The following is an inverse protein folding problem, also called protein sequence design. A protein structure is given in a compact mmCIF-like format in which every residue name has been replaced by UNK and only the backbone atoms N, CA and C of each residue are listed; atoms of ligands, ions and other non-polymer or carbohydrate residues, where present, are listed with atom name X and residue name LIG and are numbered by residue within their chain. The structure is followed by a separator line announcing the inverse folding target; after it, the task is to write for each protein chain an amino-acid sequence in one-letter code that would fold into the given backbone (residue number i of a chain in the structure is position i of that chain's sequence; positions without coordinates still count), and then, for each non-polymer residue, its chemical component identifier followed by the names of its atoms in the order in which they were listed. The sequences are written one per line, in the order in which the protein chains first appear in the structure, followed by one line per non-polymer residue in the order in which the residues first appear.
data_IF_543441502049
#
_entry.id   IF_543441502049
#
_cell.length_a   1.000
_cell.length_b   1.000
_cell.length_c   1.000
_cell.angle_alpha   90.00
_cell.angle_beta   90.00
_cell.angle_gamma   90.00
#
_symmetry.space_group_name_H-M   'P 1'
#
loop_
_entity.id
_entity.type
_entity.pdbx_description
1 polymer ?
#
# COMPACT_ATOMS: atom_id res chain seq x y z
N UNK A 1 32.72 8.72 0.59
CA UNK A 1 31.58 8.24 1.26
C UNK A 1 30.55 9.06 0.92
N UNK A 2 29.21 8.99 0.07
CA UNK A 2 28.01 9.90 -0.08
C UNK A 2 27.64 10.07 1.75
N UNK A 3 26.69 11.07 1.60
CA UNK A 3 26.42 11.77 2.75
C UNK A 3 25.77 10.87 3.73
N UNK A 4 24.95 9.94 2.41
CA UNK A 4 23.81 8.59 3.16
C UNK A 4 24.86 7.96 4.32
N UNK A 5 25.80 7.36 3.59
CA UNK A 5 26.71 6.36 4.09
C UNK A 5 26.64 6.71 5.99
N UNK A 6 27.14 7.89 5.94
CA UNK A 6 27.42 8.23 7.49
C UNK A 6 26.04 8.26 8.60
N UNK A 7 24.90 8.39 7.76
CA UNK A 7 23.33 8.27 8.31
C UNK A 7 23.09 6.55 8.52
N UNK A 8 23.75 5.76 7.70
CA UNK A 8 23.17 4.35 7.67
C UNK A 8 23.91 3.97 8.71
N UNK A 9 24.83 4.30 9.62
CA UNK A 9 26.15 3.44 10.50
C UNK A 9 25.72 4.35 11.62
N UNK A 10 24.91 5.18 11.95
CA UNK A 10 24.24 5.82 12.86
C UNK A 10 22.90 5.11 12.98
N UNK A 11 22.14 5.02 12.30
CA UNK A 11 20.66 4.74 12.14
C UNK A 11 20.75 3.40 12.59
N UNK A 12 21.63 2.07 12.01
CA UNK A 12 21.89 1.20 12.62
C UNK A 12 22.64 1.07 13.86
N UNK A 13 22.86 1.69 14.76
CA UNK A 13 23.71 1.70 15.87
C UNK A 13 23.04 1.01 16.94
N UNK A 14 23.56 -0.02 17.96
CA UNK A 14 22.79 -0.58 18.79
C UNK A 14 22.50 0.94 20.42
N UNK A 15 23.11 1.68 20.11
CA UNK A 15 22.60 2.76 20.87
C UNK A 15 21.52 3.66 20.52
N UNK A 16 20.60 3.86 21.28
CA UNK A 16 19.36 4.39 21.11
C UNK A 16 19.38 5.77 20.84
N UNK A 17 20.48 6.82 21.78
CA UNK A 17 20.23 8.18 21.53
C UNK A 17 21.22 7.79 20.17
N UNK A 18 21.91 7.37 19.91
CA UNK A 18 22.86 7.26 18.36
C UNK A 18 21.76 7.52 17.23
N UNK A 19 21.02 6.43 17.48
CA UNK A 19 20.25 5.95 16.50
C UNK A 19 18.70 7.27 16.60
N UNK A 20 17.99 7.93 17.54
CA UNK A 20 17.43 8.88 17.91
C UNK A 20 18.02 10.35 17.15
N UNK A 21 19.22 10.69 17.28
CA UNK A 21 19.92 11.81 17.24
C UNK A 21 20.02 11.57 15.61
N UNK A 22 20.36 10.20 15.21
CA UNK A 22 20.52 10.29 13.50
C UNK A 22 19.29 10.37 12.56
N UNK A 23 18.01 10.05 13.38
CA UNK A 23 16.54 10.11 12.56
C UNK A 23 16.30 12.31 12.70
N UNK A 24 16.47 12.43 13.53
CA UNK A 24 16.55 13.80 13.37
C UNK A 24 16.95 14.52 12.73
N UNK A 25 18.33 13.96 12.27
CA UNK A 25 19.49 14.45 11.51
C UNK A 25 18.77 14.44 10.05
N UNK A 26 17.90 12.85 9.47
CA UNK A 26 17.88 12.89 8.52
C UNK A 26 16.66 13.35 8.44
N UNK A 27 15.52 14.22 9.29
CA UNK A 27 14.57 14.63 8.99
C UNK A 27 14.54 15.87 8.89
N UNK A 28 15.41 16.93 9.27
CA UNK A 28 16.18 17.81 8.46
C UNK A 28 16.72 18.07 7.68
N UNK A 29 17.81 16.67 7.14
CA UNK A 29 18.24 16.82 5.75
C UNK A 29 17.36 16.42 4.48
N UNK A 30 16.19 15.74 4.71
CA UNK A 30 14.99 15.82 4.05
C UNK A 30 14.44 16.82 3.52
N UNK A 31 13.96 17.79 5.20
CA UNK A 31 13.48 19.19 4.54
C UNK A 31 14.51 20.49 3.96
N UNK A 32 15.61 20.27 4.49
CA UNK A 32 17.01 21.42 3.83
C UNK A 32 16.66 20.79 2.55
N UNK A 33 16.34 19.68 1.60
CA UNK A 33 16.92 19.24 0.65
C UNK A 33 15.33 19.52 -0.20
N UNK A 34 14.54 20.45 0.09
CA UNK A 34 13.16 20.88 -0.49
C UNK A 34 13.52 21.93 -2.03
N UNK A 35 15.10 21.45 -2.50
CA UNK A 35 15.19 22.52 -3.46
C UNK A 35 15.02 21.83 -5.13
N UNK A 36 14.54 22.32 -6.18
CA UNK A 36 13.84 21.71 -7.13
C UNK A 36 15.07 21.36 -7.67
N UNK A 37 15.92 21.51 -7.00
CA UNK A 37 17.84 20.79 -8.24
C UNK A 37 17.89 19.43 -7.20
N UNK A 38 17.50 19.40 -5.89
CA UNK A 38 18.17 18.08 -5.26
C UNK A 38 17.48 16.85 -5.48
N UNK A 39 17.80 15.57 -6.51
CA UNK A 39 17.32 14.74 -6.77
C UNK A 39 18.06 13.70 -5.62
N UNK A 40 17.97 12.63 -5.30
CA UNK A 40 18.57 11.51 -4.43
C UNK A 40 18.40 10.07 -5.72
N UNK A 41 20.06 9.41 -5.60
CA UNK A 41 20.12 8.05 -6.21
C UNK A 41 19.12 7.32 -5.40
N UNK A 42 18.52 6.40 -6.40
CA UNK A 42 17.36 5.29 -5.76
C UNK A 42 18.77 4.37 -4.81
N UNK A 43 19.87 4.22 -5.39
CA UNK A 43 21.11 3.76 -4.33
C UNK A 43 21.13 4.25 -3.23
N UNK A 44 20.81 5.80 -3.16
CA UNK A 44 21.08 6.20 -1.77
C UNK A 44 19.95 6.12 -1.15
N UNK A 45 18.90 6.33 -1.69
CA UNK A 45 17.46 6.14 -0.88
C UNK A 45 17.42 4.70 0.06
N UNK A 46 17.77 3.71 -0.58
CA UNK A 46 18.05 2.52 -0.41
C UNK A 46 18.72 2.14 0.96
N UNK A 47 19.74 2.59 0.63
CA UNK A 47 21.09 2.84 1.85
C UNK A 47 20.30 3.70 3.20
N UNK A 48 19.61 4.54 3.04
CA UNK A 48 19.06 5.21 4.28
C UNK A 48 18.05 4.41 4.69
N UNK A 49 16.99 3.78 3.48
CA UNK A 49 16.03 2.97 4.23
C UNK A 49 16.70 1.64 4.54
N UNK A 50 17.84 0.86 4.49
CA UNK A 50 18.55 -0.10 5.29
C UNK A 50 19.19 0.19 6.44
N UNK A 51 19.52 1.83 6.63
CA UNK A 51 19.41 2.19 7.78
C UNK A 51 18.18 2.33 9.08
N UNK A 52 16.98 2.64 8.37
CA UNK A 52 15.58 2.85 9.11
C UNK A 52 15.65 2.07 9.60
N UNK A 53 15.25 0.48 8.52
CA UNK A 53 15.25 -0.84 8.95
C UNK A 53 15.95 -1.22 10.04
N UNK A 54 16.94 -1.31 9.90
CA UNK A 54 17.94 -1.84 11.44
C UNK A 54 17.45 -0.77 12.73
N UNK A 55 16.86 0.68 12.26
CA UNK A 55 16.37 1.24 13.59
C UNK A 55 15.20 0.84 13.88
N UNK A 56 13.99 0.28 13.44
CA UNK A 56 13.36 -0.53 13.72
C UNK A 56 13.38 -1.90 14.22
N UNK A 57 14.51 -2.68 13.37
CA UNK A 57 15.11 -4.31 13.54
C UNK A 57 15.56 -3.77 15.60
N UNK A 58 16.35 -2.73 16.21
CA UNK A 58 17.00 -2.51 17.39
C UNK A 58 15.68 -2.12 18.23
N UNK A 59 14.91 -2.08 17.84
CA UNK A 59 13.39 -1.58 18.58
C UNK A 59 12.57 -2.52 19.31
N UNK A 60 12.68 -2.70 20.76
CA UNK A 60 12.13 -3.94 21.39
C UNK A 60 11.29 -3.45 21.96
N UNK A 61 10.74 -2.45 22.28
CA UNK A 61 9.24 -2.04 23.27
C UNK A 61 8.61 -1.55 22.45
N UNK A 62 7.69 -1.98 22.58
CA UNK A 62 6.24 -2.09 21.86
C UNK A 62 5.59 -0.72 21.61
N UNK A 63 5.27 0.11 22.44
CA UNK A 63 5.28 1.36 22.82
C UNK A 63 6.29 2.43 21.57
N UNK A 64 7.75 2.16 22.12
CA UNK A 64 8.87 2.33 21.15
C UNK A 64 8.64 2.12 19.49
N UNK A 65 8.10 1.18 19.19
CA UNK A 65 7.89 0.35 17.69
C UNK A 65 6.94 0.86 17.05
N UNK A 66 5.77 1.04 17.93
CA UNK A 66 4.55 1.90 17.50
C UNK A 66 5.24 3.35 16.98
N UNK A 67 5.61 4.47 18.06
CA UNK A 67 6.24 5.91 18.08
C UNK A 67 7.51 5.68 16.74
N UNK A 68 8.37 5.23 16.44
CA UNK A 68 9.10 4.61 15.82
C UNK A 68 8.33 4.57 14.53
N UNK A 69 7.39 3.68 14.33
CA UNK A 69 6.58 3.68 12.74
C UNK A 69 5.87 4.33 12.33
N UNK A 70 5.14 5.34 13.37
CA UNK A 70 5.03 6.59 12.96
C UNK A 70 5.86 7.67 12.46
N UNK A 71 7.00 7.92 13.32
CA UNK A 71 7.72 8.93 12.69
C UNK A 71 8.39 8.41 11.60
N UNK A 72 8.74 7.31 11.11
CA UNK A 72 8.88 6.87 9.56
C UNK A 72 8.21 7.05 8.60
N UNK A 73 6.56 6.90 8.87
CA UNK A 73 5.97 7.51 8.20
C UNK A 73 5.67 8.61 8.14
N UNK A 74 6.02 9.47 8.83
CA UNK A 74 5.79 10.82 9.23
C UNK A 74 7.26 11.63 7.91
N UNK A 75 8.05 10.71 7.68
CA UNK A 75 9.14 11.30 6.78
C UNK A 75 8.73 11.76 5.26
N UNK A 76 7.48 10.80 4.76
CA UNK A 76 7.02 11.04 3.68
C UNK A 76 6.02 12.06 3.84
N UNK A 77 4.99 12.23 4.82
CA UNK A 77 4.04 13.52 4.81
C UNK A 77 4.68 14.70 4.95
N UNK A 78 5.94 14.68 6.07
CA UNK A 78 5.89 15.96 6.93
C UNK A 78 7.26 16.34 6.13
N UNK A 79 8.16 15.23 5.94
CA UNK A 79 9.48 15.86 5.68
C UNK A 79 10.11 15.91 4.28
N UNK A 80 9.29 15.14 3.41
CA UNK A 80 10.21 15.20 2.00
C UNK A 80 9.08 16.18 1.65
N UNK A 81 9.25 17.09 0.83
CA UNK A 81 8.67 17.82 -0.08
C UNK A 81 8.76 18.08 -1.86
N UNK A 82 9.27 17.08 -2.08
CA UNK A 82 9.80 16.80 -3.25
C UNK A 82 9.28 15.67 -4.14
N UNK A 83 8.11 15.46 -5.07
CA UNK A 83 7.47 14.21 -5.58
C UNK A 83 8.72 13.31 -6.10
N UNK A 84 9.73 14.15 -7.08
CA UNK A 84 11.23 12.69 -6.83
C UNK A 84 11.54 11.98 -6.18
N UNK A 85 11.75 12.94 -5.06
CA UNK A 85 12.31 11.96 -3.58
C UNK A 85 10.86 11.47 -3.02
N UNK A 86 10.24 11.75 -2.97
CA UNK A 86 8.96 10.75 -2.47
C UNK A 86 8.71 9.19 -3.06
N UNK A 87 8.41 9.41 -4.53
CA UNK A 87 8.61 8.57 -5.38
C UNK A 87 9.61 7.35 -4.96
N UNK A 88 10.93 8.14 -4.86
CA UNK A 88 12.40 6.90 -5.10
C UNK A 88 12.05 6.75 -3.57
N UNK A 89 12.00 7.29 -2.68
CA UNK A 89 11.87 6.87 -1.10
C UNK A 89 10.72 5.42 -0.76
N UNK A 90 9.73 6.07 -1.65
CA UNK A 90 8.38 4.70 -1.54
C UNK A 90 9.44 3.55 -2.37
N UNK A 91 10.13 3.76 -3.28
CA UNK A 91 10.33 2.43 -4.09
C UNK A 91 11.38 1.83 -3.07
N UNK A 92 12.49 2.59 -2.37
CA UNK A 92 13.63 2.36 -1.86
C UNK A 92 13.12 1.68 -0.53
N UNK A 93 11.98 2.06 0.21
CA UNK A 93 11.28 1.33 1.47
C UNK A 93 10.96 -0.36 0.72
N UNK A 94 10.21 -0.13 -0.03
CA UNK A 94 9.25 -1.13 -1.05
C UNK A 94 10.28 -2.57 -1.40
N UNK A 95 12.05 -2.05 -1.84
CA UNK A 95 12.80 -2.96 -2.20
C UNK A 95 13.08 -3.59 -1.25
N UNK A 96 13.52 -2.50 -0.45
CA UNK A 96 14.27 -3.13 1.20
C UNK A 96 13.07 -3.78 1.85
N UNK A 97 12.00 -4.02 2.28
CA UNK A 97 11.24 -4.66 2.28
C UNK A 97 11.30 -6.17 1.85
N UNK A 98 10.89 -6.40 0.24
CA UNK A 98 11.50 -6.95 -0.33
C UNK A 98 12.65 -7.79 0.00
N UNK A 99 13.55 -7.54 -0.40
CA UNK A 99 15.07 -7.75 0.28
C UNK A 99 14.90 -8.48 1.53
N UNK A 100 14.18 -8.17 2.31
CA UNK A 100 14.57 -8.85 4.61
C UNK A 100 14.25 -9.05 4.74
N UNK A 101 12.50 -9.49 3.89
CA UNK A 101 11.68 -9.91 4.63
C UNK A 101 11.40 -11.59 5.69
N UNK A 102 12.45 -12.30 4.51
CA UNK A 102 12.57 -13.89 4.90
C UNK A 102 13.96 -13.56 5.68
N UNK A 103 14.20 -12.67 6.35
CA UNK A 103 15.16 -12.58 7.34
C UNK A 103 15.14 -12.04 8.55
N UNK A 104 13.32 -11.68 8.76
CA UNK A 104 12.66 -11.23 9.38
C UNK A 104 12.45 -12.39 10.33
N UNK A 105 12.58 -12.80 11.32
CA UNK A 105 12.30 -13.90 12.44
C UNK A 105 10.55 -13.51 13.05
N UNK A 106 10.24 -14.58 13.35
CA UNK A 106 8.67 -14.91 14.04
C UNK A 106 8.37 -13.56 15.31
N UNK A 107 9.65 -12.92 15.95
CA UNK A 107 9.30 -12.47 16.89
C UNK A 107 9.65 -10.62 16.64
N UNK A 108 9.83 -10.42 15.79
CA UNK A 108 9.81 -9.42 15.07
C UNK A 108 9.38 -9.17 13.71
N UNK A 109 8.37 -10.14 13.33
CA UNK A 109 7.59 -9.65 12.27
C UNK A 109 6.33 -8.89 12.09
N UNK A 110 5.68 -8.27 13.45
CA UNK A 110 4.50 -7.77 14.10
C UNK A 110 4.98 -6.15 13.92
N UNK A 111 5.89 -5.87 13.91
CA UNK A 111 6.44 -4.32 13.84
C UNK A 111 6.64 -3.67 12.68
N UNK A 112 7.33 -4.71 11.48
CA UNK A 112 7.46 -4.89 9.89
C UNK A 112 6.17 -4.63 9.68
N UNK A 113 5.16 -5.14 10.01
CA UNK A 113 3.46 -5.31 9.29
C UNK A 113 3.06 -3.98 9.58
N UNK A 114 3.52 -3.48 11.35
CA UNK A 114 3.27 -1.93 11.64
C UNK A 114 3.55 -0.91 10.96
N UNK A 115 4.88 -1.25 10.48
CA UNK A 115 5.96 0.15 9.63
C UNK A 115 5.22 -0.32 8.29
N UNK A 116 4.83 -1.41 7.40
CA UNK A 116 4.01 -1.21 6.58
C UNK A 116 3.43 -0.32 6.32
N UNK A 117 2.21 -0.08 7.56
CA UNK A 117 0.90 0.24 7.76
C UNK A 117 0.94 1.64 8.02
N UNK A 118 1.93 2.17 8.00
CA UNK A 118 2.22 3.54 8.59
C UNK A 118 3.12 4.09 7.76
N UNK A 119 3.91 3.40 7.08
CA UNK A 119 4.53 4.04 5.63
C UNK A 119 3.48 3.96 4.57
N UNK A 120 2.63 3.28 4.42
CA UNK A 120 0.93 3.10 3.55
C UNK A 120 0.22 4.03 3.89
N UNK A 121 -0.02 4.92 5.18
CA UNK A 121 -0.77 5.35 5.65
C UNK A 121 -0.06 6.90 5.05
N UNK A 122 0.99 7.04 5.37
CA UNK A 122 1.53 8.48 4.92
C UNK A 122 1.82 8.30 3.60
N UNK A 123 1.92 7.46 2.47
CA UNK A 123 1.75 7.76 1.27
C UNK A 123 0.71 8.41 1.12
N UNK A 124 -0.47 7.84 1.39
CA UNK A 124 -2.20 8.21 1.45
C UNK A 124 -2.21 10.10 1.37
N UNK A 125 -1.34 10.58 2.67
CA UNK A 125 -1.14 11.49 3.36
C UNK A 125 -0.65 12.77 2.13
N UNK A 126 0.34 11.80 1.87
CA UNK A 126 1.74 12.79 0.62
C UNK A 126 0.69 13.35 -0.27
N UNK A 127 -0.25 11.97 -0.76
CA UNK A 127 -1.06 12.14 -1.54
C UNK A 127 -2.01 12.60 -1.86
N UNK A 128 -3.06 13.21 -0.94
CA UNK A 128 -3.87 13.78 -0.51
C UNK A 128 -3.31 15.22 -0.21
N UNK A 129 -2.32 15.73 0.20
CA UNK A 129 -1.87 17.02 0.42
C UNK A 129 -1.41 17.64 -1.03
N UNK A 130 -0.65 16.53 -1.98
CA UNK A 130 -1.25 16.87 -3.27
C UNK A 130 -2.00 17.15 -3.98
N UNK A 131 -3.45 16.79 -3.57
CA UNK A 131 -4.76 16.83 -4.18
C UNK A 131 -4.97 15.75 -5.09
N UNK A 132 -4.21 14.83 -4.95
CA UNK A 132 -4.09 13.42 -6.31
C UNK A 132 -3.94 13.83 -7.33
N UNK A 133 -3.52 14.67 -7.43
CA UNK A 133 -2.41 15.17 -8.90
C UNK A 133 -1.90 13.69 -9.58
N UNK A 134 -3.06 13.81 -10.82
CA UNK A 134 -3.01 12.58 -11.49
C UNK A 134 -1.35 11.61 -12.46
N UNK A 135 -0.44 12.91 -11.88
CA UNK A 135 0.91 12.16 -12.32
C UNK A 135 1.37 11.81 -11.75
N UNK A 136 1.70 12.38 -10.12
CA UNK A 136 2.38 11.52 -8.74
C UNK A 136 1.49 10.65 -8.36
N UNK A 137 -0.01 10.24 -8.66
CA UNK A 137 -0.50 9.08 -8.63
C UNK A 137 -0.19 7.93 -9.47
N UNK A 138 0.13 8.24 -10.90
CA UNK A 138 0.44 7.21 -11.88
C UNK A 138 1.69 6.71 -11.72
N UNK A 139 2.24 8.07 -11.24
CA UNK A 139 4.03 7.63 -10.89
C UNK A 139 4.20 6.75 -9.69
N UNK A 140 3.51 6.94 -8.81
CA UNK A 140 3.07 6.19 -7.49
C UNK A 140 2.62 4.89 -7.46
N UNK A 141 1.71 4.88 -8.35
CA UNK A 141 0.79 3.56 -8.89
C UNK A 141 1.99 2.88 -9.72
N UNK A 142 2.71 2.83 -10.48
CA UNK A 142 3.64 2.43 -11.22
C UNK A 142 4.78 1.35 -10.25
N UNK A 143 5.28 2.76 -9.43
CA UNK A 143 6.12 2.15 -8.12
C UNK A 143 4.92 1.14 -7.69
N UNK A 144 4.25 0.89 -6.65
CA UNK A 144 3.99 0.26 -6.29
C UNK A 144 3.69 -1.12 -7.09
N UNK A 145 3.44 -1.05 -8.59
CA UNK A 145 3.41 -2.35 -9.61
C UNK A 145 4.46 -2.70 -10.15
N UNK A 146 5.43 -2.48 -10.19
CA UNK A 146 6.82 -2.60 -10.10
C UNK A 146 7.46 -3.42 -9.09
N UNK A 147 7.09 -2.95 -7.70
CA UNK A 147 7.70 -3.57 -6.77
C UNK A 147 7.25 -4.66 -5.64
N UNK A 148 6.26 -4.22 -4.84
CA UNK A 148 5.24 -4.91 -3.95
C UNK A 148 4.07 -5.79 -4.88
N UNK A 149 3.73 -4.80 -5.39
CA UNK A 149 2.38 -5.29 -6.15
C UNK A 149 2.77 -5.85 -7.31
N UNK A 150 4.15 -6.59 -7.56
CA UNK A 150 4.53 -6.67 -8.94
C UNK A 150 3.71 -8.33 -9.37
N UNK A 151 3.61 -9.28 -8.27
CA UNK A 151 3.32 -10.33 -8.59
C UNK A 151 4.37 -11.47 -9.06
N UNK A 152 6.00 -10.51 -8.96
CA UNK A 152 7.25 -11.46 -9.29
C UNK A 152 7.36 -12.27 -8.19
N UNK A 153 7.74 -13.33 -8.42
CA UNK A 153 8.32 -14.66 -7.30
C UNK A 153 9.80 -13.94 -6.16
N UNK A 154 10.35 -12.98 -6.78
CA UNK A 154 10.97 -11.99 -6.17
C UNK A 154 10.28 -11.29 -5.13
N UNK A 155 9.17 -11.01 -4.79
CA UNK A 155 8.26 -10.22 -3.73
C UNK A 155 7.75 -11.34 -2.88
N UNK A 156 8.28 -11.61 -1.78
CA UNK A 156 7.69 -12.31 -0.62
C UNK A 156 6.22 -12.14 -1.15
N UNK A 157 5.30 -13.53 -0.69
CA UNK A 157 3.75 -13.31 -0.99
C UNK A 157 2.94 -12.89 0.36
N UNK A 158 3.50 -12.64 1.41
CA UNK A 158 3.29 -11.77 2.80
C UNK A 158 2.80 -10.57 2.56
N UNK A 159 3.72 -9.87 1.44
CA UNK A 159 3.69 -8.58 1.88
C UNK A 159 2.24 -8.37 0.92
N UNK A 160 2.12 -8.42 -0.48
CA UNK A 160 0.72 -8.11 -1.23
C UNK A 160 0.08 -8.40 -0.44
N UNK A 161 -0.20 -9.64 0.47
CA UNK A 161 -1.73 -10.30 1.21
C UNK A 161 -1.68 -9.39 2.20
N UNK A 162 -0.51 -9.05 3.17
CA UNK A 162 -0.63 -7.65 4.20
C UNK A 162 -0.93 -6.45 3.39
N UNK A 163 -0.51 -5.95 2.34
CA UNK A 163 -1.54 -5.13 2.03
C UNK A 163 -2.91 -5.00 1.46
N UNK A 164 -2.93 -6.49 0.73
CA UNK A 164 -4.66 -6.22 0.85
C UNK A 164 -5.73 -6.42 2.19
N UNK A 165 -5.21 -7.04 3.51
CA UNK A 165 -5.18 -7.02 4.76
C UNK A 165 -5.55 -5.27 5.14
N UNK A 166 -5.27 -4.03 4.71
CA UNK A 166 -5.03 -3.00 5.22
C UNK A 166 -4.95 -1.96 4.40
N UNK A 167 -5.79 -2.12 2.70
CA UNK A 167 -4.96 -1.13 2.03
C UNK A 167 -6.40 -0.07 1.94
N UNK A 168 -7.42 -0.27 2.16
CA UNK A 168 -8.75 0.45 2.28
C UNK A 168 -9.02 0.76 3.41
N UNK A 169 -8.65 0.41 4.60
CA UNK A 169 -8.90 1.06 5.58
C UNK A 169 -7.57 2.09 5.83
N UNK A 170 -6.51 2.20 5.41
CA UNK A 170 -5.23 2.73 5.43
C UNK A 170 -5.80 4.29 4.85
N UNK A 171 -6.82 3.69 3.40
CA UNK A 171 -7.19 4.65 2.29
C UNK A 171 -8.34 5.60 3.27
N UNK A 172 -9.09 4.83 3.47
CA UNK A 172 -10.47 5.24 4.43
C UNK A 172 -10.16 6.54 5.17
N UNK A 173 -8.90 5.68 6.29
CA UNK A 173 -8.66 6.71 7.16
C UNK A 173 -8.44 8.20 6.92
N UNK A 174 -7.46 7.85 5.92
CA UNK A 174 -7.07 9.32 5.16
C UNK A 174 -8.24 9.92 4.55
N UNK A 175 -8.98 9.67 3.59
CA UNK A 175 -9.95 10.39 3.03
C UNK A 175 -11.24 10.85 3.75
N UNK A 176 -11.38 10.40 4.88
CA UNK A 176 -12.25 10.79 5.98
C UNK A 176 -11.50 11.07 7.11
N UNK A 177 -10.35 11.82 7.20
CA UNK A 177 -9.56 12.07 8.66
C UNK A 177 -10.16 13.44 9.01
N UNK A 178 -10.71 14.40 8.01
CA UNK A 178 -11.64 16.02 8.37
C UNK A 178 -13.08 16.05 8.57
N UNK A 179 -13.66 14.75 8.23
CA UNK A 179 -15.20 14.45 8.59
C UNK A 179 -15.10 14.23 9.80
N UNK A 180 -16.33 15.27 10.75
CA UNK A 180 -16.66 15.19 12.19
C UNK A 180 -17.73 14.13 12.00
N UNK A 181 -17.65 12.89 12.44
CA UNK A 181 -18.60 11.75 12.52
C UNK A 181 -19.44 12.11 13.75
N UNK A 182 -20.57 12.36 13.26
CA UNK A 182 -21.44 12.85 15.09
C UNK A 182 -21.87 10.75 15.34
N UNK A 183 -22.03 10.61 16.40
CA UNK A 183 -22.29 9.67 17.21
C UNK A 183 -24.05 8.96 16.24
N UNK A 184 -23.39 8.10 15.58
CA UNK A 184 -25.12 7.37 15.10
C UNK A 184 -25.33 6.39 16.08
N UNK A 185 -26.17 7.00 16.88
CA UNK A 185 -27.50 6.12 17.51
C UNK A 185 -28.14 5.88 16.84
N UNK A 186 -28.92 4.39 16.94
CA UNK A 186 -29.91 3.83 16.42
C UNK A 186 -31.23 4.26 16.85
N UNK A 187 -31.24 4.34 17.77
CA UNK A 187 -32.08 4.89 18.89
C UNK A 187 -32.48 6.12 18.55
N UNK A 188 -31.69 7.06 17.96
CA UNK A 188 -32.05 8.33 17.41
C UNK A 188 -33.27 8.61 16.68
N UNK A 189 -34.18 9.20 16.81
CA UNK A 189 -35.30 9.97 15.69
C UNK A 189 -34.71 10.14 14.08
N UNK A 190 -33.18 11.24 14.31
CA UNK A 190 -32.47 11.57 13.54
C UNK A 190 -31.56 10.83 12.52
N UNK A 191 -31.98 9.63 13.57
CA UNK A 191 -30.44 8.68 12.80
C UNK A 191 -30.10 7.94 11.35
N UNK A 192 -31.60 8.24 10.93
CA UNK A 192 -31.39 8.06 8.96
C UNK A 192 -31.12 9.38 8.02
N UNK A 193 -31.74 10.39 8.77
CA UNK A 193 -30.74 11.62 7.99
C UNK A 193 -29.45 11.67 8.67
N UNK A 194 -28.71 11.66 9.65
CA UNK A 194 -27.55 11.93 10.24
C UNK A 194 -26.69 10.79 9.25
N UNK A 195 -27.29 9.67 9.06
CA UNK A 195 -26.44 8.47 8.16
C UNK A 195 -26.50 9.09 6.35
N UNK A 196 -27.27 9.26 6.34
CA UNK A 196 -27.46 9.93 4.26
C UNK A 196 -26.59 10.80 4.60
N UNK A 197 -26.76 12.02 5.21
CA UNK A 197 -25.65 13.26 5.42
C UNK A 197 -23.91 12.74 5.57
N UNK A 198 -23.93 11.33 6.39
CA UNK A 198 -22.58 10.83 6.37
C UNK A 198 -22.48 10.54 4.48
N UNK A 199 -23.14 9.78 4.66
CA UNK A 199 -22.98 9.13 3.06
C UNK A 199 -22.51 9.92 1.77
N UNK A 200 -23.42 11.17 1.69
CA UNK A 200 -23.17 11.92 0.81
C UNK A 200 -21.60 12.19 0.79
N UNK A 201 -21.40 12.89 1.92
CA UNK A 201 -20.32 13.65 2.29
C UNK A 201 -19.29 13.09 1.72
N UNK A 202 -19.47 11.34 2.25
CA UNK A 202 -18.31 10.21 1.77
C UNK A 202 -18.23 10.37 0.44
N UNK A 203 -19.18 10.07 -0.28
CA UNK A 203 -18.94 9.86 -2.08
C UNK A 203 -18.82 10.96 -2.21
N UNK A 204 -19.05 12.46 -1.90
CA UNK A 204 -18.08 14.02 -2.29
C UNK A 204 -17.14 13.74 -2.02
N UNK A 205 -16.44 13.19 -1.07
CA UNK A 205 -14.81 13.52 -0.94
C UNK A 205 -14.57 12.08 -1.80
N UNK A 206 -14.80 10.88 -2.05
CA UNK A 206 -14.56 10.07 -2.82
C UNK A 206 -14.52 10.47 -4.51
N UNK A 207 -15.23 11.36 -5.14
CA UNK A 207 -15.33 11.28 -6.23
C UNK A 207 -14.34 12.01 -6.61
N UNK A 208 -13.81 13.14 -5.84
CA UNK A 208 -12.59 13.80 -5.87
C UNK A 208 -10.93 13.04 -5.98
N UNK A 209 -11.44 12.05 -5.86
CA UNK A 209 -10.29 10.84 -5.99
C UNK A 209 -10.38 9.63 -6.85
N UNK A 210 -8.91 9.23 -7.40
CA UNK A 210 -8.93 8.71 -8.48
C UNK A 210 -8.60 7.09 -7.80
N UNK A 211 -9.96 6.46 -6.91
CA UNK A 211 -9.83 5.50 -6.10
C UNK A 211 -9.30 4.43 -7.12
N UNK A 212 -10.25 4.14 -8.38
CA UNK A 212 -9.78 3.23 -9.08
C UNK A 212 -8.30 3.13 -9.39
N UNK A 213 -7.79 4.49 -9.79
CA UNK A 213 -6.38 4.38 -10.10
C UNK A 213 -5.45 3.13 -8.89
N UNK A 214 -5.86 3.70 -7.68
CA UNK A 214 -5.47 3.89 -6.65
C UNK A 214 -5.03 2.08 -6.58
N UNK A 215 -6.70 1.63 -6.97
CA UNK A 215 -6.45 -0.01 -6.51
C UNK A 215 -6.07 -0.41 -7.80
N UNK A 216 -5.60 0.23 -9.08
CA UNK A 216 -4.92 -0.68 -10.53
C UNK A 216 -4.16 -1.53 -9.96
N UNK A 217 -2.94 -1.78 -9.34
CA UNK A 217 -2.30 -3.13 -8.74
C UNK A 217 -2.62 -4.00 -8.72
N UNK A 218 -4.07 -4.55 -7.94
CA UNK A 218 -4.81 -5.22 -7.24
C UNK A 218 -5.64 -5.80 -8.35
N UNK A 219 -6.37 -5.23 -9.02
CA UNK A 219 -6.59 -5.33 -10.40
C UNK A 219 -5.89 -6.20 -11.17
N UNK A 220 -4.43 -5.85 -11.73
CA UNK A 220 -3.54 -6.49 -12.47
C UNK A 220 -3.31 -7.94 -11.99
N UNK A 221 -2.97 -8.05 -10.32
CA UNK A 221 -2.56 -9.37 -9.55
C UNK A 221 -3.61 -10.05 -9.27
N UNK A 222 -5.13 -9.82 -9.35
CA UNK A 222 -6.37 -10.68 -9.39
C UNK A 222 -6.31 -11.18 -10.73
N UNK A 223 -5.63 -10.79 -12.37
CA UNK A 223 -5.87 -11.37 -13.74
C UNK A 223 -4.18 -11.92 -13.57
N UNK A 224 -3.31 -11.80 -13.23
CA UNK A 224 -1.96 -12.00 -13.64
C UNK A 224 -0.94 -12.63 -12.93
N UNK A 225 -1.21 -12.90 -11.39
CA UNK A 225 -0.27 -12.92 -10.17
C UNK A 225 -0.62 -14.79 -10.54
N UNK A 226 0.46 -15.35 -10.14
CA UNK A 226 0.69 -16.47 -10.63
C UNK A 226 0.27 -17.49 -9.45
N UNK A 227 -0.01 -17.02 -8.40
CA UNK A 227 -0.72 -17.59 -7.63
C UNK A 227 -2.08 -17.19 -7.19
N UNK A 228 -3.45 -18.46 -7.58
CA UNK A 228 -4.81 -18.74 -7.43
C UNK A 228 -5.27 -17.88 -6.18
N UNK A 229 -4.14 -18.30 -4.83
CA UNK A 229 -4.76 -17.40 -3.46
C UNK A 229 -4.63 -16.15 -3.43
N UNK A 230 -3.72 -15.57 -4.32
CA UNK A 230 -3.08 -13.91 -4.49
C UNK A 230 -4.24 -13.59 -5.41
N UNK A 231 -4.54 -14.05 -6.14
CA UNK A 231 -5.54 -13.60 -7.32
C UNK A 231 -7.11 -13.52 -6.72
N UNK A 232 -7.35 -14.78 -5.54
CA UNK A 232 -8.67 -14.46 -5.40
C UNK A 232 -8.41 -13.63 -3.88
N UNK A 233 -7.26 -13.38 -3.01
CA UNK A 233 -7.16 -12.31 -2.09
C UNK A 233 -7.46 -10.80 -3.00
N UNK A 234 -6.93 -10.61 -3.66
CA UNK A 234 -7.25 -9.29 -4.77
C UNK A 234 -7.92 -9.34 -4.91
N UNK A 235 -9.45 -10.39 -5.05
CA UNK A 235 -10.46 -10.08 -5.44
C UNK A 235 -11.46 -9.21 -4.25
N UNK A 236 -11.59 -10.86 -3.48
CA UNK A 236 -12.36 -10.56 -2.03
C UNK A 236 -12.01 -8.77 -1.15
N UNK A 237 -10.71 -9.02 -0.76
CA UNK A 237 -10.39 -7.71 -0.09
C UNK A 237 -10.15 -6.40 -0.41
N UNK A 238 -10.15 -6.11 -1.79
CA UNK A 238 -10.10 -5.16 -2.35
C UNK A 238 -11.23 -5.04 -3.88
N UNK A 239 -11.66 -5.65 -4.55
CA UNK A 239 -12.18 -5.37 -5.57
C UNK A 239 -13.45 -5.08 -5.37
N UNK A 240 -14.00 -6.57 -4.86
CA UNK A 240 -15.34 -6.94 -4.25
C UNK A 240 -15.71 -6.01 -2.62
N UNK A 241 -14.88 -5.12 -2.35
CA UNK A 241 -15.05 -4.85 -0.80
C UNK A 241 -16.15 -3.46 -1.00
N UNK A 242 -17.41 -4.02 -0.03
CA UNK A 242 -18.36 -3.34 0.15
C UNK A 242 -18.01 -1.95 0.26
N UNK A 243 -17.10 -1.09 0.63
CA UNK A 243 -17.08 0.15 0.89
C UNK A 243 -16.63 0.81 -0.48
N UNK A 244 -16.28 0.39 -1.58
CA UNK A 244 -16.31 0.46 -2.81
C UNK A 244 -17.27 1.34 -3.68
N UNK A 245 -18.68 0.44 -3.03
CA UNK A 245 -20.02 0.66 -3.53
C UNK A 245 -20.28 1.48 -2.58
N UNK A 246 -20.47 1.87 -1.16
CA UNK A 246 -20.29 2.90 -0.18
C UNK A 246 -20.03 4.06 -0.87
N UNK A 247 -18.92 3.98 -1.39
CA UNK A 247 -18.53 5.58 -1.52
C UNK A 247 -18.48 6.11 -3.50
N UNK A 248 -19.48 4.60 -3.77
CA UNK A 248 -20.30 5.15 -5.14
C UNK A 248 -18.88 5.14 -6.10
N UNK A 249 -17.81 4.32 -5.88
CA UNK A 249 -16.82 4.32 -7.14
C UNK A 249 -16.69 3.11 -7.86
N UNK A 250 -17.37 2.02 -7.14
CA UNK A 250 -18.44 0.97 -8.56
C UNK A 250 -19.47 0.49 -8.17
N UNK A 251 -20.51 0.34 -9.24
CA UNK A 251 -21.90 -0.36 -9.22
C UNK A 251 -22.37 -1.37 -8.21
N UNK A 252 -23.42 -0.88 -7.48
CA UNK A 252 -23.69 -2.19 -6.46
C UNK A 252 -24.42 -3.02 -7.59
N UNK A 253 -23.79 -4.41 -7.52
CA UNK A 253 -23.96 -5.70 -8.14
C UNK A 253 -25.11 -6.59 -8.01
N UNK A 254 -25.70 -5.66 -6.32
CA UNK A 254 -26.44 -7.17 -5.72
C UNK A 254 -27.86 -6.92 -6.93
N UNK A 255 -27.95 -5.82 -7.54
CA UNK A 255 -29.51 -5.57 -8.14
C UNK A 255 -28.99 -6.14 -9.79
N UNK A 256 -28.23 -6.85 -10.16
CA UNK A 256 -27.88 -7.15 -11.39
C UNK A 256 -28.05 -8.57 -11.68
N UNK A 257 -28.20 -9.29 -10.17
CA UNK A 257 -27.96 -11.03 -10.90
C UNK A 257 -29.43 -11.45 -11.05
N UNK A 258 -30.38 -10.96 -11.07
CA UNK A 258 -31.85 -11.05 -11.95
C UNK A 258 -31.95 -11.34 -13.50
N UNK A 259 -31.32 -11.29 -14.22
CA UNK A 259 -31.25 -11.31 -15.78
C UNK A 259 -29.90 -11.85 -16.52
N UNK A 260 -29.13 -13.15 -15.82
CA UNK A 260 -28.48 -13.87 -16.79
C UNK A 260 -28.51 -15.54 -16.66
N UNK A 261 -30.22 -16.07 -16.89
CA UNK A 261 -30.36 -17.15 -17.16
C UNK A 261 -29.75 -17.26 -18.76
N UNK A 262 -29.01 -18.04 -19.03
CA UNK A 262 -29.02 -19.48 -20.40
C UNK A 262 -28.05 -18.86 -21.34
N UNK A 263 -26.96 -19.18 -21.83
CA UNK A 263 -27.00 -19.80 -23.12
C UNK A 263 -25.93 -20.75 -22.65
N UNK A 264 -25.86 -22.06 -22.49
CA UNK A 264 -25.82 -23.12 -22.98
C UNK A 264 -26.01 -23.33 -24.34
N UNK A 265 -24.28 -23.13 -24.97
CA UNK A 265 -24.38 -23.49 -26.16
C UNK A 265 -23.57 -24.70 -26.34
N UNK A 266 -24.05 -26.09 -26.26
CA UNK A 266 -23.67 -27.09 -26.81
C UNK A 266 -23.72 -27.01 -28.59
N UNK A 267 -22.82 -27.27 -28.94
CA UNK A 267 -22.37 -27.89 -30.27
C UNK A 267 -21.33 -28.98 -30.35
N UNK A 268 -21.77 -29.91 -30.89
CA UNK A 268 -20.99 -31.19 -31.25
C UNK A 268 -19.79 -31.45 -32.03
N UNK A 269 -19.20 -32.31 -31.76
CA UNK A 269 -18.47 -33.37 -32.95
C UNK A 269 -18.13 -32.80 -34.12
N UNK A 270 -16.99 -33.20 -34.73
CA UNK A 270 -16.26 -33.87 -35.44
C UNK A 270 -14.57 -34.43 -34.85
N UNK A 271 -15.20 -35.83 -35.33
CA UNK A 271 -13.96 -36.52 -35.02
C UNK A 271 -13.00 -36.28 -35.97
N UNK A 272 -11.39 -36.49 -35.57
CA UNK A 272 -10.58 -37.55 -36.41
C UNK A 272 -9.60 -38.10 -35.76
N UNK A 273 -9.76 -39.30 -35.98
CA UNK A 273 -8.49 -39.89 -35.19
C UNK A 273 -7.51 -40.36 -35.78
N UNK A 274 -6.44 -40.14 -34.95
CA UNK A 274 -5.01 -41.01 -35.09
C UNK A 274 -4.84 -42.05 -33.85
N UNK A 275 -4.60 -42.82 -33.62
CA UNK A 275 -4.05 -44.00 -32.71
C UNK A 275 -2.58 -44.33 -33.13
N UNK A 276 -1.67 -43.60 -32.04
CA UNK A 276 -0.37 -44.25 -32.09
C UNK A 276 0.06 -44.99 -30.71
N UNK A 277 -0.37 -46.26 -30.62
CA UNK A 277 0.09 -47.06 -30.21
C UNK A 277 1.55 -47.70 -29.96
N UNK A 278 1.61 -46.90 -28.89
CA UNK A 278 3.06 -46.89 -27.86
C UNK A 278 3.41 -48.31 -27.35
N UNK A 279 3.70 -49.35 -28.23
CA UNK A 279 4.35 -51.11 -27.56
C UNK A 279 6.23 -50.45 -27.35
N UNK A 280 6.52 -50.76 -25.90
CA UNK A 280 7.51 -50.82 -25.17
C UNK A 280 8.64 -50.55 -26.00
N UNK A 281 9.73 -50.65 -25.04
CA UNK A 281 10.68 -51.62 -24.46
C UNK A 281 10.88 -51.03 -23.09
#
# INVERSE_FOLDING_TARGET
MSQASNFVKKLASNDKPTRDAALESLKKFLISKSSKTFSISLLDAEKLWKGLYYSMWFCDRPKAQERLAENLGKLYSENINSNEVFLRFVEAFNLIMIKEWSSIDQWRIDKYYLLIRRVLRHNFKYLKSHQWDETLVNDWVDVMRRTILSGDAKAPVALPYHLCDIYLDELQLILFEELEEEELDKEDPGYLQKYENLMRQKIEIADGVPVLKLIGPFQILNKEAKLKPLREKCKEDILDDERLVDWAVIEDKSDSDSDEEDDGVAEKDDDDEEEEEWKGF
#
